data_IF_600219835815
#
_entry.id   IF_600219835815
#
_cell.length_a   1.000
_cell.length_b   1.000
_cell.length_c   1.000
_cell.angle_alpha   90.00
_cell.angle_beta   90.00
_cell.angle_gamma   90.00
#
_symmetry.space_group_name_H-M   'P 1'
#
loop_
_entity.id
_entity.type
_entity.pdbx_description
1 polymer ?
#
# COMPACT_ATOMS: atom_id res chain seq x y z
N UNK A 1 18.54 -14.91 11.57
CA UNK A 1 16.93 -14.73 11.35
C UNK A 1 16.53 -15.88 10.69
N UNK A 2 15.34 -16.53 11.13
CA UNK A 2 14.51 -18.00 10.63
C UNK A 2 13.98 -17.64 9.37
N UNK A 3 14.35 -18.00 8.13
CA UNK A 3 14.00 -17.87 6.96
C UNK A 3 12.53 -18.13 6.99
N UNK A 4 11.70 -17.40 6.77
CA UNK A 4 10.02 -17.92 7.28
C UNK A 4 9.42 -18.00 5.97
N UNK A 5 8.52 -19.13 5.70
CA UNK A 5 8.45 -19.35 4.38
C UNK A 5 6.48 -19.22 3.87
N UNK A 6 6.32 -18.69 2.90
CA UNK A 6 4.88 -18.78 2.52
C UNK A 6 4.42 -19.88 2.33
N UNK A 7 2.96 -20.58 2.75
CA UNK A 7 2.35 -22.02 2.64
C UNK A 7 1.69 -21.76 1.43
N UNK A 8 1.81 -23.44 1.00
CA UNK A 8 0.91 -23.24 -0.27
C UNK A 8 -0.88 -22.35 0.00
N UNK A 9 -1.03 -22.50 0.85
CA UNK A 9 -2.89 -21.90 1.05
C UNK A 9 -2.51 -20.57 1.22
N UNK A 10 -1.10 -20.29 1.84
CA UNK A 10 -1.16 -18.42 2.07
C UNK A 10 -0.85 -18.03 0.81
N UNK A 11 -0.33 -18.56 -0.51
CA UNK A 11 -0.01 -18.36 -1.76
C UNK A 11 -1.44 -18.05 -2.40
N UNK A 12 -1.85 -19.05 -2.31
CA UNK A 12 -3.45 -19.12 -3.16
C UNK A 12 -4.41 -18.22 -2.18
N UNK A 13 -4.14 -18.06 -0.96
CA UNK A 13 -5.22 -16.82 -0.33
C UNK A 13 -4.78 -15.11 -0.92
N UNK A 14 -3.21 -14.90 -1.26
CA UNK A 14 -2.97 -13.25 -1.73
C UNK A 14 -3.05 -13.86 -2.84
N UNK A 15 -3.18 -14.45 -3.72
CA UNK A 15 -3.36 -14.45 -5.24
C UNK A 15 -5.09 -14.28 -5.38
N UNK A 16 -6.15 -14.98 -4.84
CA UNK A 16 -7.20 -14.74 -4.54
C UNK A 16 -7.26 -13.08 -4.33
N UNK A 17 -6.72 -12.54 -3.13
CA UNK A 17 -7.01 -11.69 -2.87
C UNK A 17 -6.56 -10.33 -3.96
N UNK A 18 -5.44 -10.52 -4.36
CA UNK A 18 -4.54 -9.74 -5.82
C UNK A 18 -6.06 -9.55 -6.77
N UNK A 19 -6.35 -10.48 -7.33
CA UNK A 19 -7.50 -11.20 -8.03
C UNK A 19 -8.94 -10.11 -7.93
N UNK A 20 -9.31 -9.83 -6.64
CA UNK A 20 -10.38 -8.73 -5.84
C UNK A 20 -10.26 -7.58 -5.51
N UNK A 21 -9.97 -7.75 -4.35
CA UNK A 21 -9.79 -6.35 -3.10
C UNK A 21 -9.43 -6.79 -1.87
N UNK A 22 -7.93 -6.37 -2.09
CA UNK A 22 -7.07 -6.88 -1.15
C UNK A 22 -7.78 -5.96 0.87
N UNK A 23 -8.11 -4.47 0.62
CA UNK A 23 -8.76 -3.92 1.16
C UNK A 23 -10.20 -3.60 1.54
N UNK A 24 -10.96 -4.33 0.93
CA UNK A 24 -12.78 -4.18 0.84
C UNK A 24 -13.27 -5.81 0.51
N UNK A 25 -12.44 -6.79 1.00
CA UNK A 25 -12.69 -7.75 0.77
C UNK A 25 -12.61 -9.27 1.64
N UNK A 26 -13.77 -10.38 1.86
CA UNK A 26 -13.33 -11.23 2.86
C UNK A 26 -11.83 -11.96 2.53
N UNK A 27 -11.77 -11.69 0.94
CA UNK A 27 -10.57 -12.30 0.75
C UNK A 27 -9.13 -12.03 1.25
N UNK A 28 -9.24 -10.81 1.48
CA UNK A 28 -8.16 -9.55 1.75
C UNK A 28 -7.83 -10.00 3.03
N UNK A 29 -9.04 -10.06 4.13
CA UNK A 29 -9.16 -10.45 5.66
C UNK A 29 -8.18 -11.63 5.53
N UNK A 30 -8.77 -12.58 4.88
CA UNK A 30 -7.81 -14.00 5.17
C UNK A 30 -6.65 -14.56 4.60
N UNK A 31 -6.47 -13.52 3.39
CA UNK A 31 -4.88 -13.67 2.76
C UNK A 31 -4.01 -12.72 4.01
N UNK A 32 -4.07 -11.74 4.74
CA UNK A 32 -3.87 -11.08 5.89
C UNK A 32 -3.52 -11.85 7.11
N UNK A 33 -4.60 -12.41 7.18
CA UNK A 33 -4.58 -13.54 8.53
C UNK A 33 -3.66 -14.92 7.99
N UNK A 34 -3.36 -15.35 6.96
CA UNK A 34 -2.97 -16.24 6.25
C UNK A 34 -1.24 -15.65 6.45
N UNK A 35 -0.74 -14.63 5.87
CA UNK A 35 0.23 -14.01 6.23
C UNK A 35 0.93 -13.99 7.42
N UNK A 36 0.08 -13.87 8.63
CA UNK A 36 0.34 -13.81 10.16
C UNK A 36 0.80 -15.07 10.91
N UNK A 37 -0.02 -15.84 9.90
CA UNK A 37 -0.23 -17.07 10.18
C UNK A 37 1.55 -17.98 9.82
N UNK A 38 1.98 -17.44 8.92
CA UNK A 38 3.33 -17.35 8.44
C UNK A 38 4.59 -16.80 8.66
N UNK A 39 4.30 -15.80 9.88
CA UNK A 39 4.96 -14.98 10.77
C UNK A 39 5.39 -14.16 9.72
N UNK A 40 4.55 -13.49 8.81
CA UNK A 40 4.68 -12.12 8.00
C UNK A 40 3.42 -11.14 8.75
N UNK A 41 3.99 -10.68 10.11
CA UNK A 41 3.03 -10.30 11.20
C UNK A 41 3.09 -8.80 11.30
N UNK A 42 3.84 -7.85 10.66
CA UNK A 42 4.78 -6.57 10.63
C UNK A 42 4.11 -5.86 9.50
N UNK A 43 3.67 -4.67 8.93
CA UNK A 43 3.78 -3.70 8.00
C UNK A 43 5.13 -3.43 7.44
N UNK A 44 6.31 -3.92 7.89
CA UNK A 44 7.82 -3.88 7.31
C UNK A 44 8.25 -4.82 6.75
N UNK A 45 7.67 -6.33 6.88
CA UNK A 45 7.69 -7.43 5.72
C UNK A 45 6.99 -7.21 4.66
N UNK A 46 6.30 -6.32 4.23
CA UNK A 46 6.04 -5.89 2.83
C UNK A 46 7.05 -4.19 2.78
N UNK A 47 7.85 -4.06 3.05
CA UNK A 47 9.18 -3.16 2.51
C UNK A 47 10.16 -3.92 2.09
N UNK A 48 10.63 -3.20 0.85
CA UNK A 48 11.66 -3.77 0.07
C UNK A 48 12.95 -4.13 1.36
N UNK A 49 13.71 -4.73 0.91
CA UNK A 49 14.74 -5.37 2.16
C UNK A 49 16.16 -4.40 2.01
N UNK A 50 16.22 -3.85 0.87
CA UNK A 50 16.54 -2.46 0.88
C UNK A 50 16.70 -1.09 1.63
N UNK A 51 15.07 -1.36 1.83
CA UNK A 51 14.56 -0.07 2.27
C UNK A 51 15.06 0.00 4.43
N UNK A 52 15.42 0.84 4.70
CA UNK A 52 15.44 0.97 6.53
C UNK A 52 14.31 0.88 6.87
N UNK A 53 14.07 -0.05 7.58
CA UNK A 53 13.22 -0.79 8.56
C UNK A 53 12.74 -2.19 8.02
N UNK A 54 12.82 -2.51 6.73
CA UNK A 54 12.44 -3.78 6.63
C UNK A 54 13.14 -4.94 7.66
N UNK A 55 12.25 -5.49 7.66
CA UNK A 55 12.33 -7.18 8.23
C UNK A 55 12.62 -8.05 7.87
N UNK A 56 12.23 -8.01 6.03
CA UNK A 56 12.48 -9.47 5.48
C UNK A 56 13.71 -9.54 4.55
N UNK A 57 13.47 -10.78 4.45
CA UNK A 57 15.30 -11.04 3.12
C UNK A 57 14.49 -11.16 2.00
N UNK A 58 15.80 -11.13 1.32
CA UNK A 58 15.22 -10.57 -0.30
C UNK A 58 14.57 -12.26 -0.77
N UNK A 59 14.68 -13.59 -0.17
CA UNK A 59 13.94 -14.71 -0.80
C UNK A 59 12.59 -14.47 0.12
N UNK A 60 11.91 -13.86 1.33
CA UNK A 60 10.81 -13.59 1.88
C UNK A 60 10.15 -12.59 0.76
N UNK A 61 11.02 -11.81 0.35
CA UNK A 61 10.16 -10.38 -0.25
C UNK A 61 9.66 -10.85 -1.72
N UNK A 62 10.84 -11.48 -2.34
CA UNK A 62 10.66 -12.46 -3.83
C UNK A 62 9.15 -13.21 -3.76
N UNK A 63 9.04 -14.20 -2.40
CA UNK A 63 7.88 -15.19 -2.40
C UNK A 63 6.62 -14.46 -2.29
N UNK A 64 7.06 -12.95 -1.61
CA UNK A 64 5.21 -12.29 -1.12
C UNK A 64 5.06 -11.80 -2.89
N UNK A 65 6.07 -11.34 -3.74
CA UNK A 65 6.13 -11.29 -5.10
C UNK A 65 5.39 -11.77 -6.30
N UNK A 66 5.72 -12.89 -5.67
CA UNK A 66 5.38 -14.15 -6.47
C UNK A 66 3.88 -14.45 -6.28
N UNK A 67 3.33 -14.47 -5.36
CA UNK A 67 2.33 -14.48 -4.63
C UNK A 67 1.30 -13.62 -5.37
N UNK A 68 1.60 -12.21 -5.25
CA UNK A 68 0.89 -11.60 -6.06
C UNK A 68 1.24 -11.84 -7.05
N UNK A 69 2.05 -12.06 -8.05
CA UNK A 69 2.48 -11.82 -9.59
C UNK A 69 0.85 -13.17 -10.15
N UNK A 70 0.91 -14.24 -9.29
CA UNK A 70 -0.38 -15.21 -9.17
C UNK A 70 -1.76 -14.61 -9.45
N UNK A 71 -1.85 -13.55 -8.72
CA UNK A 71 -3.19 -12.95 -8.59
C UNK A 71 -3.61 -12.17 -9.87
N UNK A 72 -2.56 -12.15 -11.16
CA UNK A 72 -2.74 -11.33 -12.16
C UNK A 72 -3.55 -12.56 -12.97
N UNK A 73 -3.80 -12.23 -14.17
CA UNK A 73 -4.02 -12.72 -15.46
C UNK A 73 -2.94 -13.61 -15.95
N UNK A 74 -3.28 -14.61 -16.61
CA UNK A 74 -2.33 -15.68 -17.33
C UNK A 74 -1.23 -15.08 -18.16
N UNK A 75 -1.71 -14.20 -18.96
CA UNK A 75 -0.89 -12.92 -20.51
C UNK A 75 -0.04 -12.01 -19.45
N UNK A 76 -0.77 -11.27 -18.36
CA UNK A 76 0.62 -10.69 -17.13
C UNK A 76 1.42 -11.68 -16.74
N UNK A 77 1.28 -12.52 -16.32
CA UNK A 77 2.12 -13.85 -15.70
C UNK A 77 3.18 -13.78 -16.42
N UNK A 78 2.35 -14.65 -17.92
CA UNK A 78 3.56 -15.01 -18.80
C UNK A 78 4.78 -13.70 -19.55
N UNK A 79 3.77 -12.03 -19.47
CA UNK A 79 4.77 -11.26 -19.99
C UNK A 79 5.46 -10.89 -18.82
N UNK A 80 5.71 -10.86 -17.48
CA UNK A 80 6.24 -10.68 -16.42
C UNK A 80 7.44 -11.89 -16.51
N UNK A 81 6.74 -13.24 -16.54
CA UNK A 81 8.45 -13.91 -16.79
C UNK A 81 9.57 -14.17 -18.19
N UNK A 82 9.30 -13.37 -18.86
CA UNK A 82 10.02 -13.29 -20.50
C UNK A 82 10.91 -12.29 -19.97
N UNK A 83 12.16 -12.63 -20.63
CA UNK A 83 13.59 -11.75 -20.96
C UNK A 83 13.65 -10.47 -21.37
N UNK A 84 13.55 -9.54 -20.75
CA UNK A 84 13.73 -8.38 -20.99
C UNK A 84 14.06 -7.98 -22.61
N UNK A 85 15.17 -8.71 -22.95
CA UNK A 85 16.06 -8.75 -23.66
C UNK A 85 14.87 -9.45 -25.00
N UNK A 86 14.11 -10.04 -25.28
CA UNK A 86 13.43 -10.27 -25.58
C UNK A 86 11.76 -9.67 -26.01
N UNK A 87 11.56 -8.49 -25.12
CA UNK A 87 10.51 -7.97 -25.51
C UNK A 87 10.49 -7.00 -26.76
N UNK A 88 9.39 -6.17 -27.00
CA UNK A 88 9.20 -4.97 -27.77
C UNK A 88 9.03 -4.08 -26.79
N UNK A 89 9.77 -2.75 -27.30
CA UNK A 89 9.12 -1.26 -26.61
C UNK A 89 7.58 -1.32 -26.09
N UNK A 90 6.58 -1.81 -26.85
CA UNK A 90 5.31 -1.88 -26.00
C UNK A 90 5.34 -2.46 -25.07
N UNK A 91 5.76 -4.13 -24.90
CA UNK A 91 5.59 -5.22 -23.93
C UNK A 91 6.33 -4.42 -22.93
N UNK A 92 7.93 -3.63 -22.79
CA UNK A 92 8.50 -3.13 -21.84
C UNK A 92 8.09 -2.02 -21.08
N UNK A 93 7.11 -1.06 -21.88
CA UNK A 93 6.61 -0.28 -21.00
C UNK A 93 4.82 -0.96 -20.41
N UNK A 94 4.23 -1.79 -21.11
CA UNK A 94 3.47 -2.76 -20.61
C UNK A 94 4.00 -3.19 -18.57
N UNK A 95 5.22 -4.18 -19.28
CA UNK A 95 5.92 -4.95 -18.10
C UNK A 95 6.06 -4.00 -17.00
N UNK A 96 6.78 -2.43 -17.07
CA UNK A 96 7.22 -1.57 -15.94
C UNK A 96 5.83 -1.16 -15.06
N UNK A 97 4.40 -1.18 -16.40
CA UNK A 97 3.32 -0.88 -15.14
C UNK A 97 2.91 -2.02 -14.44
N UNK A 98 2.80 -3.01 -14.60
CA UNK A 98 2.79 -4.41 -13.88
C UNK A 98 3.65 -4.42 -13.04
N UNK A 99 4.48 -3.97 -13.35
CA UNK A 99 5.99 -3.96 -11.88
C UNK A 99 5.54 -2.96 -11.02
N UNK A 100 4.97 -1.94 -11.26
CA UNK A 100 4.68 -0.61 -10.40
C UNK A 100 3.48 -1.42 -9.69
N UNK A 101 2.01 -2.19 -10.54
CA UNK A 101 0.82 -2.81 -9.77
C UNK A 101 1.52 -3.88 -8.73
N UNK A 102 2.69 -4.47 -8.88
CA UNK A 102 2.90 -5.43 -7.91
C UNK A 102 3.76 -4.52 -6.74
N UNK A 103 4.25 -3.35 -6.77
CA UNK A 103 3.91 -2.67 -5.66
C UNK A 103 3.28 -1.93 -4.82
N UNK A 104 2.28 -1.48 -5.82
CA UNK A 104 0.97 -0.82 -5.08
C UNK A 104 0.22 -2.37 -4.14
N UNK A 105 0.00 -3.72 -4.78
CA UNK A 105 -0.84 -4.64 -4.23
C UNK A 105 -0.25 -4.53 -2.61
N UNK A 106 1.18 -4.23 -2.95
CA UNK A 106 2.46 -4.99 -1.46
C UNK A 106 1.86 -3.87 -0.52
N UNK A 107 1.84 -2.63 -0.97
CA UNK A 107 0.93 -1.67 -0.50
C UNK A 107 -0.08 -1.51 0.57
N UNK A 108 -0.93 -2.10 -0.28
CA UNK A 108 -2.71 -2.93 -0.04
C UNK A 108 -2.35 -3.94 1.42
N UNK A 109 -1.80 -4.70 1.63
CA UNK A 109 -1.21 -5.62 2.04
C UNK A 109 -0.28 -5.24 3.44
N UNK A 110 0.65 -3.96 2.99
CA UNK A 110 1.21 -3.33 4.20
C UNK A 110 -0.38 -2.47 4.96
N UNK A 111 -1.20 -2.01 4.69
CA UNK A 111 -2.14 -0.90 5.09
C UNK A 111 -2.93 -1.85 5.71
N UNK A 112 -3.34 -3.30 4.83
CA UNK A 112 -4.31 -4.00 5.74
C UNK A 112 -3.70 -5.18 6.95
N UNK A 113 -2.29 -5.00 7.19
CA UNK A 113 -1.52 -5.74 8.04
C UNK A 113 -1.31 -4.52 9.46
N UNK A 114 -1.12 -3.59 9.19
CA UNK A 114 -1.62 -1.93 10.03
C UNK A 114 -2.66 -1.89 10.50
N UNK A 115 -4.04 -1.96 9.68
CA UNK A 115 -5.10 -2.03 10.44
C UNK A 115 -5.52 -3.17 11.19
N UNK A 116 -4.97 -4.38 10.93
CA UNK A 116 -5.05 -5.44 11.87
C UNK A 116 -4.42 -5.29 12.84
N UNK A 117 -3.59 -4.65 13.22
CA UNK A 117 -2.55 -4.58 14.58
C UNK A 117 -3.18 -3.31 15.54
N UNK A 118 -3.71 -2.57 14.37
CA UNK A 118 -4.40 -1.31 15.13
C UNK A 118 -6.07 -1.79 15.83
N UNK A 119 -6.58 -2.51 15.06
CA UNK A 119 -7.69 -3.30 15.59
C UNK A 119 -7.49 -4.28 16.75
N UNK A 120 -6.15 -4.82 17.16
CA UNK A 120 -6.01 -5.50 18.25
C UNK A 120 -5.41 -5.02 19.36
N UNK A 121 -5.02 -3.55 19.35
CA UNK A 121 -4.09 -3.06 20.19
C UNK A 121 -5.48 -2.65 21.39
N UNK A 122 -4.95 -2.66 22.51
CA UNK A 122 -6.31 -2.19 23.95
C UNK A 122 -6.43 -0.77 23.23
N UNK A 123 -6.05 -0.21 23.10
CA UNK A 123 -6.65 1.57 22.71
C UNK A 123 -6.59 1.47 20.84
N UNK A 124 -7.24 0.48 20.40
CA UNK A 124 -7.04 0.74 18.52
C UNK A 124 -8.46 -0.12 18.38
N UNK A 125 -9.22 -0.07 19.02
CA UNK A 125 -11.03 0.06 18.42
C UNK A 125 -11.12 1.53 18.35
N UNK A 126 -10.87 2.52 18.77
CA UNK A 126 -11.18 3.76 18.61
C UNK A 126 -10.27 4.14 17.42
N UNK A 127 -10.97 3.73 16.14
CA UNK A 127 -10.44 4.88 15.26
C UNK A 127 -10.34 5.95 16.00
N UNK A 128 -8.82 6.72 15.94
CA UNK A 128 -8.47 7.89 16.39
C UNK A 128 -9.57 8.98 15.50
N UNK A 129 -9.92 9.34 15.44
CA UNK A 129 -11.30 10.35 15.22
C UNK A 129 -10.11 11.32 15.28
N UNK A 130 -9.76 12.10 13.77
CA UNK A 130 -8.51 12.57 13.70
C UNK A 130 -9.38 13.87 14.35
N UNK A 131 -8.70 14.68 15.11
CA UNK A 131 -9.20 16.11 15.60
C UNK A 131 -9.85 16.94 14.25
N UNK A 132 -10.52 17.79 14.15
CA UNK A 132 -11.14 18.41 13.19
C UNK A 132 -9.95 19.48 12.72
N UNK A 133 -8.89 19.68 13.85
CA UNK A 133 -7.42 20.53 13.66
C UNK A 133 -6.59 19.83 13.32
N UNK A 134 -5.99 18.20 13.66
CA UNK A 134 -5.60 17.62 12.85
C UNK A 134 -6.05 17.00 11.02
N UNK A 135 -7.13 16.96 10.48
CA UNK A 135 -7.81 16.85 9.35
C UNK A 135 -7.63 18.24 8.53
N UNK A 136 -7.27 18.83 9.29
CA UNK A 136 -7.42 20.42 8.30
C UNK A 136 -5.89 20.88 8.16
N UNK A 137 -5.30 20.32 9.66
CA UNK A 137 -3.55 20.89 8.89
C UNK A 137 -3.27 19.93 8.17
N UNK A 138 -3.43 18.69 7.51
CA UNK A 138 -3.48 17.52 6.50
C UNK A 138 -3.41 17.82 5.43
N UNK A 139 -5.00 18.29 5.22
CA UNK A 139 -5.38 19.40 4.30
C UNK A 139 -4.67 20.47 3.67
N UNK A 140 -4.35 21.15 4.58
CA UNK A 140 -3.30 22.00 4.42
C UNK A 140 -2.01 22.29 4.04
N UNK A 141 -1.39 20.95 4.67
CA UNK A 141 -0.09 20.83 4.05
C UNK A 141 -0.04 19.99 2.85
N UNK A 142 -0.83 19.35 2.54
CA UNK A 142 -1.13 18.66 0.86
C UNK A 142 -1.60 19.41 -0.01
N UNK A 143 -2.37 21.05 0.46
CA UNK A 143 -2.48 22.08 -0.65
C UNK A 143 -1.46 22.51 -0.83
N UNK A 144 -0.52 23.09 0.45
CA UNK A 144 1.18 23.69 0.28
C UNK A 144 1.90 22.95 -0.79
N UNK A 145 1.72 21.28 0.07
CA UNK A 145 2.41 20.42 -1.26
C UNK A 145 2.20 20.70 -2.85
N UNK A 146 1.31 20.75 -3.10
CA UNK A 146 0.28 21.12 -4.33
C UNK A 146 0.80 22.34 -5.08
N UNK A 147 1.09 23.28 -4.46
CA UNK A 147 1.04 24.33 -4.66
C UNK A 147 3.05 24.79 -4.91
N UNK A 148 4.03 23.99 -4.26
CA UNK A 148 4.80 24.56 -4.44
C UNK A 148 5.69 23.20 -5.45
N UNK A 149 4.95 22.50 -5.98
CA UNK A 149 4.95 21.51 -6.92
C UNK A 149 4.60 21.68 -8.46
N UNK A 150 3.56 22.88 -8.17
CA UNK A 150 2.85 23.38 -9.65
C UNK A 150 4.03 24.78 -10.06
N UNK A 151 3.93 24.77 -11.35
CA UNK A 151 4.81 25.83 -12.32
C UNK A 151 3.87 27.20 -11.80
N UNK A 152 2.65 27.10 -12.15
CA UNK A 152 2.01 28.40 -11.65
C UNK A 152 0.74 27.76 -9.80
N UNK A 153 1.10 28.58 -9.01
CA UNK A 153 -0.25 28.42 -7.72
C UNK A 153 -1.28 28.40 -8.60
N UNK A 154 -2.40 27.28 -8.00
CA UNK A 154 -3.85 27.52 -8.96
C UNK A 154 -4.58 28.62 -7.93
N UNK A 155 -3.68 28.82 -7.08
CA UNK A 155 -4.47 30.11 -5.52
C UNK A 155 -3.62 30.71 -4.63
N UNK A 156 -3.65 31.64 -4.38
CA UNK A 156 -2.33 32.49 -3.17
C UNK A 156 -2.68 31.36 -2.00
N UNK A 157 -1.80 31.20 -1.50
CA UNK A 157 -1.02 30.55 0.02
C UNK A 157 -2.53 31.16 1.10
N UNK A 158 -2.18 32.43 1.13
CA UNK A 158 -2.47 33.35 2.21
C UNK A 158 -3.89 33.36 2.09
N UNK A 159 -4.72 34.09 0.70
CA UNK A 159 -6.16 33.62 0.43
C UNK A 159 -6.88 31.82 1.27
N UNK A 160 -5.88 30.96 0.94
CA UNK A 160 -6.15 29.42 1.34
C UNK A 160 -6.19 29.42 2.96
N UNK A 161 -5.41 30.03 3.30
CA UNK A 161 -5.05 30.03 4.86
C UNK A 161 -6.08 31.09 5.61
N UNK A 162 -6.97 32.15 4.80
CA UNK A 162 -7.59 33.10 5.20
C UNK A 162 -9.24 32.26 5.29
N UNK A 163 -9.29 31.59 4.11
CA UNK A 163 -10.46 30.69 3.74
C UNK A 163 -10.43 29.81 4.56
N UNK A 164 -9.64 28.83 5.07
CA UNK A 164 -9.44 28.10 6.07
C UNK A 164 -9.68 28.30 7.66
N UNK A 165 -9.44 29.18 7.98
CA UNK A 165 -9.24 29.91 9.61
C UNK A 165 -10.67 30.85 9.59
N UNK A 166 -11.20 31.30 8.53
CA UNK A 166 -12.85 31.36 8.52
C UNK A 166 -14.01 30.26 8.78
N UNK A 167 -13.65 28.91 8.26
CA UNK A 167 -14.11 27.86 8.07
C UNK A 167 -13.92 27.15 10.25
N UNK A 168 -12.72 27.52 10.58
CA UNK A 168 -12.50 26.60 11.82
C UNK A 168 -12.90 27.60 12.80
N UNK A 169 -13.51 29.12 12.35
CA UNK A 169 -14.05 29.96 13.32
C UNK A 169 -15.88 29.54 13.42
N UNK A 170 -16.34 29.26 12.15
CA UNK A 170 -17.58 28.74 12.03
C UNK A 170 -18.06 27.35 12.93
N UNK A 171 -16.51 26.44 12.67
CA UNK A 171 -17.06 25.52 13.25
C UNK A 171 -16.67 25.72 14.80
N UNK A 172 -16.42 26.51 15.56
CA UNK A 172 -16.22 26.54 17.31
C UNK A 172 -17.61 27.33 17.82
N UNK A 173 -18.88 27.54 16.60
CA UNK A 173 -20.07 28.19 17.65
C UNK A 173 -20.63 27.00 16.89
#
# INVERSE_FOLDING_TARGET
MTNRKLNTATIDRVSKAVASSILADKHGTAAIDALIADGFDKPTDFVSPKSEGSTVSVEEFNAINDAIVLGFSADIQRLLAKPVKSLTDAQKTTRRYWQQQIGAKRNDFKRGMQRRIDAASPDGGAQRTRTIDEWFRDMANDGIKKCRNAEEAPFDIAEMIAAMNAVLKLAKR
#
